data_IF_602998522100
#
_entry.id   IF_602998522100
#
_cell.length_a   1.000
_cell.length_b   1.000
_cell.length_c   1.000
_cell.angle_alpha   90.00
_cell.angle_beta   90.00
_cell.angle_gamma   90.00
#
_symmetry.space_group_name_H-M   'P 1'
#
loop_
_entity.id
_entity.type
_entity.pdbx_description
1 polymer ?
#
# COMPACT_ATOMS: atom_id res chain seq x y z
N UNK A 1 -5.37 -24.70 22.21
CA UNK A 1 -6.87 -24.57 22.71
C UNK A 1 -6.72 -24.24 20.98
N UNK A 2 -7.65 -25.41 20.22
CA UNK A 2 -7.89 -25.23 18.91
C UNK A 2 -9.24 -24.01 19.11
N UNK A 3 -8.76 -23.22 17.59
CA UNK A 3 -9.77 -22.01 17.45
C UNK A 3 -11.25 -22.62 16.74
N UNK A 4 -12.41 -22.27 17.29
CA UNK A 4 -13.43 -23.06 16.41
C UNK A 4 -13.59 -22.89 15.09
N UNK A 5 -14.17 -24.01 14.46
CA UNK A 5 -14.15 -23.78 12.99
C UNK A 5 -14.93 -22.50 12.45
N UNK A 6 -15.95 -22.39 12.54
CA UNK A 6 -16.49 -21.40 12.46
C UNK A 6 -15.77 -19.67 12.15
N UNK A 7 -14.58 -19.84 13.24
CA UNK A 7 -13.87 -18.79 13.33
C UNK A 7 -13.08 -18.90 12.34
N UNK A 8 -12.33 -19.76 11.82
CA UNK A 8 -11.45 -20.24 10.54
C UNK A 8 -12.34 -19.85 9.43
N UNK A 9 -13.69 -20.03 9.73
CA UNK A 9 -14.11 -19.77 8.31
C UNK A 9 -14.40 -18.58 7.99
N UNK A 10 -14.60 -17.99 9.12
CA UNK A 10 -15.18 -16.11 8.84
C UNK A 10 -13.64 -15.62 8.56
N UNK A 11 -12.58 -15.98 9.19
CA UNK A 11 -11.35 -15.62 8.71
C UNK A 11 -11.12 -15.55 7.24
N UNK A 12 -10.79 -17.16 6.73
CA UNK A 12 -10.48 -16.76 5.52
C UNK A 12 -11.91 -16.35 4.54
N UNK A 13 -12.44 -16.45 4.89
CA UNK A 13 -13.78 -15.28 4.04
C UNK A 13 -13.39 -13.66 4.07
N UNK A 14 -12.99 -13.16 4.95
CA UNK A 14 -12.85 -12.50 5.58
C UNK A 14 -11.46 -12.17 4.31
N UNK A 15 -10.50 -12.86 4.88
CA UNK A 15 -8.92 -12.49 4.00
C UNK A 15 -9.31 -12.61 2.20
N UNK A 16 -10.03 -13.08 1.88
CA UNK A 16 -10.46 -13.48 0.09
C UNK A 16 -11.24 -12.07 -0.11
N UNK A 17 -12.18 -11.81 0.88
CA UNK A 17 -12.33 -10.39 0.60
C UNK A 17 -11.50 -9.14 0.66
N UNK A 18 -10.40 -9.11 1.25
CA UNK A 18 -9.51 -8.24 1.44
C UNK A 18 -8.51 -8.51 0.19
N UNK A 19 -8.20 -9.43 -0.17
CA UNK A 19 -7.56 -9.75 -1.29
C UNK A 19 -8.08 -9.41 -2.61
N UNK A 20 -9.25 -9.54 -2.22
CA UNK A 20 -9.99 -9.10 -3.70
C UNK A 20 -9.93 -7.70 -3.97
N UNK A 21 -10.80 -6.71 -2.87
CA UNK A 21 -10.44 -5.35 -2.92
C UNK A 21 -8.82 -4.72 -3.01
N UNK A 22 -7.96 -5.89 -2.38
CA UNK A 22 -6.62 -4.76 -2.80
C UNK A 22 -6.31 -5.02 -4.16
N UNK A 23 -6.47 -6.61 -5.05
CA UNK A 23 -6.98 -6.40 -6.44
C UNK A 23 -7.28 -5.33 -7.37
N UNK A 24 -8.44 -4.75 -6.50
CA UNK A 24 -9.10 -3.81 -7.32
C UNK A 24 -8.61 -2.62 -6.92
N UNK A 25 -8.46 -2.24 -6.37
CA UNK A 25 -7.68 -1.09 -6.08
C UNK A 25 -6.27 -0.64 -6.54
N UNK A 26 -5.63 -1.80 -6.76
CA UNK A 26 -4.25 -1.98 -7.42
C UNK A 26 -4.46 -1.86 -8.89
N UNK A 27 -5.37 -2.23 -9.00
CA UNK A 27 -6.47 -2.32 -10.97
C UNK A 27 -6.45 -0.49 -10.74
N UNK A 28 -7.02 0.10 -9.92
CA UNK A 28 -7.09 1.46 -10.27
C UNK A 28 -6.29 2.41 -10.12
N UNK A 29 -5.35 1.98 -9.27
CA UNK A 29 -4.21 2.61 -8.94
C UNK A 29 -3.65 2.76 -10.32
N UNK A 30 -3.13 1.72 -10.83
CA UNK A 30 -2.10 1.27 -11.99
C UNK A 30 -3.13 2.18 -13.42
N UNK A 31 -4.16 2.62 -13.41
CA UNK A 31 -4.49 3.51 -14.55
C UNK A 31 -4.93 4.88 -13.91
N UNK A 32 -4.08 5.25 -12.89
CA UNK A 32 -3.61 6.62 -12.11
C UNK A 32 -2.53 7.29 -13.47
N UNK A 33 -2.46 8.88 -13.47
CA UNK A 33 -1.11 9.37 -13.49
C UNK A 33 -0.36 9.28 -12.70
N UNK A 34 1.01 9.10 -13.10
CA UNK A 34 2.59 8.81 -12.15
C UNK A 34 1.94 9.69 -11.04
N UNK A 35 1.93 11.27 -10.98
CA UNK A 35 2.09 11.97 -9.75
C UNK A 35 0.78 11.56 -8.60
N UNK A 36 -0.31 11.00 -9.22
CA UNK A 36 -1.75 10.81 -8.05
C UNK A 36 -0.59 9.26 -7.64
N UNK A 37 -0.18 7.97 -8.18
CA UNK A 37 0.36 7.19 -8.11
C UNK A 37 1.40 7.39 -7.03
N UNK A 38 2.33 8.16 -7.30
CA UNK A 38 3.20 8.71 -6.24
C UNK A 38 2.39 9.47 -4.67
N UNK A 39 1.81 10.41 -5.25
CA UNK A 39 0.71 10.70 -3.72
C UNK A 39 -0.22 9.43 -2.80
N UNK A 40 -0.83 8.53 -3.65
CA UNK A 40 -1.18 7.44 -2.97
C UNK A 40 -0.22 6.56 -2.27
N UNK A 41 1.21 6.17 -2.99
CA UNK A 41 2.49 5.30 -2.37
C UNK A 41 2.51 5.98 -1.31
N UNK A 42 2.56 7.32 -0.81
CA UNK A 42 3.39 8.16 -0.02
C UNK A 42 1.92 8.24 1.15
N UNK A 43 0.63 8.28 0.59
CA UNK A 43 -0.45 8.09 1.76
C UNK A 43 -0.20 7.32 2.16
N UNK A 44 -0.14 5.95 1.77
CA UNK A 44 -0.29 4.53 2.40
C UNK A 44 0.89 4.66 3.00
N UNK A 45 2.09 4.96 2.82
CA UNK A 45 3.51 4.44 3.81
C UNK A 45 3.17 5.47 5.17
N UNK A 46 2.41 7.03 5.11
CA UNK A 46 2.06 7.72 6.36
C UNK A 46 1.33 7.12 7.32
N UNK A 47 -0.02 6.53 6.57
CA UNK A 47 -0.35 5.32 7.28
C UNK A 47 0.13 4.60 8.04
N UNK A 48 0.99 3.89 7.22
CA UNK A 48 1.74 2.81 7.90
C UNK A 48 2.59 2.60 9.26
N UNK A 49 3.31 3.92 9.12
CA UNK A 49 4.17 4.49 10.02
C UNK A 49 3.31 4.96 11.22
N UNK A 50 1.97 5.87 10.99
CA UNK A 50 1.38 5.81 12.29
C UNK A 50 0.68 4.95 12.90
N UNK A 51 0.36 4.10 12.09
CA UNK A 51 -0.38 2.61 12.63
C UNK A 51 1.22 2.26 13.68
N UNK A 52 2.35 1.87 12.99
CA UNK A 52 3.63 1.18 13.75
C UNK A 52 3.91 2.08 14.94
N UNK A 53 3.66 3.67 14.54
CA UNK A 53 3.76 4.48 15.92
C UNK A 53 3.02 4.64 17.50
N UNK A 54 1.77 4.22 16.84
CA UNK A 54 1.01 3.79 18.33
C UNK A 54 0.78 2.52 18.52
N UNK A 55 1.58 1.49 17.77
CA UNK A 55 1.65 0.23 18.00
C UNK A 55 2.69 0.42 19.03
N UNK A 56 3.87 1.31 18.95
CA UNK A 56 4.92 1.20 20.00
C UNK A 56 4.59 2.31 20.98
N UNK A 57 3.72 2.64 21.11
CA UNK A 57 3.31 3.60 22.66
C UNK A 57 2.17 2.68 22.97
N UNK A 58 2.05 2.20 22.80
CA UNK A 58 0.67 1.58 23.35
C UNK A 58 0.99 -0.03 23.90
N UNK A 59 0.68 -0.73 24.83
CA UNK A 59 0.93 -2.22 25.47
C UNK A 59 -0.47 -3.04 24.69
N UNK A 60 -1.48 -2.35 24.80
CA UNK A 60 -2.48 -2.81 23.83
C UNK A 60 -2.41 -3.80 22.32
N UNK A 61 -2.37 -5.50 22.85
CA UNK A 61 -1.98 -6.59 21.74
C UNK A 61 -3.11 -6.37 19.95
N UNK A 62 -4.00 -5.33 20.71
CA UNK A 62 -5.21 -5.71 19.24
C UNK A 62 -4.45 -4.28 18.72
N UNK A 63 -4.04 -3.42 19.45
CA UNK A 63 -3.47 -2.10 18.02
C UNK A 63 -1.83 -2.40 17.76
N UNK A 64 -1.05 -3.88 17.76
CA UNK A 64 -0.13 -4.20 17.53
C UNK A 64 -0.49 -5.35 16.28
N UNK A 65 -1.42 -6.03 16.62
CA UNK A 65 -2.11 -6.75 15.28
C UNK A 65 -2.54 -6.19 14.26
N UNK A 66 -3.59 -4.80 14.94
CA UNK A 66 -3.68 -4.12 13.48
C UNK A 66 -2.82 -3.13 12.76
N UNK A 67 -1.82 -2.65 13.45
CA UNK A 67 -0.23 -2.54 12.93
C UNK A 67 0.02 -3.42 11.96
N UNK A 68 0.41 -4.42 12.54
CA UNK A 68 0.78 -5.47 11.52
C UNK A 68 -0.09 -6.07 10.26
N UNK A 69 -0.95 -6.16 10.56
CA UNK A 69 -2.00 -6.55 9.27
C UNK A 69 -1.98 -5.41 8.18
N UNK A 70 -2.21 -3.66 8.80
CA UNK A 70 -1.73 -2.77 7.81
C UNK A 70 -0.46 -3.06 7.09
N UNK A 71 1.03 -2.76 7.88
CA UNK A 71 2.04 -3.19 7.42
C UNK A 71 2.21 -4.51 5.92
N UNK A 72 1.48 -5.56 6.32
CA UNK A 72 1.57 -6.50 5.60
C UNK A 72 0.47 -6.22 4.47
N UNK A 73 -0.34 -5.53 4.03
CA UNK A 73 -1.03 -4.96 3.04
C UNK A 73 -0.72 -3.86 2.25
N UNK A 74 -0.27 -2.89 3.13
CA UNK A 74 0.42 -1.45 2.49
C UNK A 74 1.59 -1.43 2.14
N UNK A 75 3.07 -1.95 2.61
CA UNK A 75 4.15 -2.18 1.99
C UNK A 75 4.00 -3.09 0.47
N UNK A 76 3.58 -4.30 -0.08
CA UNK A 76 3.31 -4.90 -1.04
C UNK A 76 2.31 -3.74 -2.03
N UNK A 77 1.13 -3.20 -1.64
CA UNK A 77 0.80 -2.37 -2.59
C UNK A 77 1.72 -1.28 -2.85
N UNK A 78 2.65 -1.16 -1.99
CA UNK A 78 3.17 0.28 -2.40
C UNK A 78 4.76 0.05 -3.56
N UNK A 79 5.18 -1.22 -3.33
CA UNK A 79 6.22 -1.70 -3.93
C UNK A 79 5.53 -1.96 -5.44
N UNK A 80 4.70 -2.55 -5.66
CA UNK A 80 4.11 -2.50 -6.63
C UNK A 80 3.95 -1.06 -7.45
N UNK A 81 3.11 -0.26 -6.86
CA UNK A 81 3.12 1.29 -7.39
C UNK A 81 4.57 1.42 -7.80
N UNK A 82 5.60 1.56 -6.88
CA UNK A 82 7.02 1.93 -7.15
C UNK A 82 7.12 1.52 -8.39
N UNK A 83 7.17 -0.05 -8.45
CA UNK A 83 7.65 -0.58 -9.61
C UNK A 83 6.88 -0.13 -11.00
N UNK A 84 5.75 -0.23 -10.68
CA UNK A 84 4.84 0.58 -12.06
C UNK A 84 5.48 2.05 -12.44
N UNK A 85 5.47 2.21 -11.73
CA UNK A 85 6.12 4.23 -11.75
C UNK A 85 7.25 3.74 -12.72
N UNK A 86 8.41 3.10 -12.32
CA UNK A 86 9.78 2.45 -13.06
C UNK A 86 9.66 2.27 -14.23
N UNK A 87 8.83 1.37 -14.65
CA UNK A 87 8.49 0.98 -15.85
C UNK A 87 7.84 1.71 -16.99
N UNK A 88 6.90 3.00 -16.39
CA UNK A 88 6.66 3.84 -16.94
C UNK A 88 7.52 4.44 -18.13
N UNK A 89 8.78 5.44 -16.55
CA UNK A 89 9.54 6.42 -16.78
C UNK A 89 10.37 5.39 -17.71
N UNK A 90 10.89 4.52 -17.82
CA UNK A 90 11.70 3.47 -18.78
C UNK A 90 10.79 3.27 -20.09
N UNK A 91 9.55 3.54 -20.17
CA UNK A 91 8.67 3.03 -21.47
C UNK A 91 8.41 1.88 -21.65
N UNK A 92 9.23 0.91 -20.26
CA UNK A 92 8.26 -0.70 -21.02
C UNK A 92 6.93 -0.40 -20.77
N UNK A 93 5.85 -0.06 -20.27
CA UNK A 93 4.44 -0.10 -20.70
C UNK A 93 3.71 1.33 -21.60
N UNK A 94 3.32 0.85 -22.25
CA UNK A 94 2.52 1.90 -22.95
C UNK A 94 0.56 2.25 -22.53
N UNK A 95 0.79 2.77 -21.94
CA UNK A 95 -0.51 3.66 -21.87
C UNK A 95 -1.20 4.56 -22.39
N UNK A 96 -2.19 4.62 -22.70
CA UNK A 96 -2.80 5.49 -23.86
C UNK A 96 -3.09 6.68 -23.33
N UNK A 97 -2.98 7.29 -21.97
CA UNK A 97 -2.47 8.19 -21.24
C UNK A 97 -1.43 8.37 -21.31
N UNK A 98 -0.84 9.95 -21.73
CA UNK A 98 0.81 9.90 -21.11
C UNK A 98 1.07 10.11 -20.54
N UNK A 99 2.12 10.02 -19.69
CA UNK A 99 2.42 10.24 -18.49
C UNK A 99 2.68 12.13 -18.41
N UNK A 100 2.65 12.93 -17.17
CA UNK A 100 3.47 13.91 -17.09
C UNK A 100 4.45 13.87 -16.15
N UNK A 101 5.50 14.42 -16.59
CA UNK A 101 6.88 14.29 -16.13
C UNK A 101 6.94 14.49 -14.33
N UNK A 102 7.13 13.94 -13.62
CA UNK A 102 7.03 14.42 -12.19
C UNK A 102 8.23 14.86 -12.12
N UNK A 103 8.35 16.75 -12.09
CA UNK A 103 9.59 17.20 -11.14
C UNK A 103 10.51 16.46 -10.41
N UNK A 104 11.76 16.61 -10.51
CA UNK A 104 13.06 15.90 -9.92
C UNK A 104 12.47 16.78 -8.30
N UNK A 105 12.09 17.84 -7.83
CA UNK A 105 11.79 18.56 -6.45
C UNK A 105 10.24 18.00 -6.44
N UNK A 106 9.99 17.46 -6.72
CA UNK A 106 8.52 16.86 -6.03
C UNK A 106 9.04 14.95 -6.12
N UNK A 107 10.12 14.86 -5.91
CA UNK A 107 10.80 13.28 -5.82
C UNK A 107 10.87 13.43 -4.39
N UNK A 108 10.19 12.36 -3.44
CA UNK A 108 10.72 12.49 -1.88
C UNK A 108 11.61 11.78 -1.89
N UNK A 109 12.82 12.40 -1.50
CA UNK A 109 14.26 12.27 -1.09
C UNK A 109 13.84 10.82 0.30
N UNK A 110 13.95 9.74 0.23
CA UNK A 110 13.88 8.81 1.21
C UNK A 110 14.88 9.16 1.95
N UNK A 111 16.39 9.89 1.47
CA UNK A 111 17.01 10.25 2.91
C UNK A 111 17.14 11.24 3.53
N UNK A 112 16.17 12.40 3.12
CA UNK A 112 16.09 13.46 3.55
C UNK A 112 14.72 13.96 4.28
N UNK A 113 13.72 12.77 4.93
CA UNK A 113 13.13 12.78 6.29
C UNK A 113 11.69 13.95 5.73
N UNK A 114 11.36 14.32 4.13
CA UNK A 114 10.16 15.12 4.11
C UNK A 114 8.68 15.06 3.21
#
# INVERSE_FOLDING_TARGET
>A
MEEPEDSRRISAYDAGKMEALLVIVGSIVAQLPERAMFCVGADAKRFCDRAQYQARHTADDRTRDFAAGVWDVVMPLREAIDQQIRELGEGSIVRTIQPFPIPPEEWVDEERGF
#
